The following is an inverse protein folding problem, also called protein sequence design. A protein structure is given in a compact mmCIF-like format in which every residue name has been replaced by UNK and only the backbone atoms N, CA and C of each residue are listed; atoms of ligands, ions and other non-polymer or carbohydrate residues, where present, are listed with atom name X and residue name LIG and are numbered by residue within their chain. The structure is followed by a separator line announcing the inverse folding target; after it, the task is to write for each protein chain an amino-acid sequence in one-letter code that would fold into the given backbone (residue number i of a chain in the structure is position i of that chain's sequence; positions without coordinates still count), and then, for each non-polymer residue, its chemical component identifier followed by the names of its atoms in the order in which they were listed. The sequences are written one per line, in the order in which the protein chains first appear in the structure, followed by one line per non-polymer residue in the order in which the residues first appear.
data_IF_131421960959
#
_entry.id   IF_131421960959
#
_cell.length_a   1.000
_cell.length_b   1.000
_cell.length_c   1.000
_cell.angle_alpha   90.00
_cell.angle_beta   90.00
_cell.angle_gamma   90.00
#
_symmetry.space_group_name_H-M   'P 1'
#
loop_
_entity.id
_entity.type
_entity.pdbx_description
1 polymer ?
#
# COMPACT_ATOMS: atom_id res chain seq x y z
N UNK A 1 34.86 1.99 16.01
CA UNK A 1 33.85 3.09 15.79
C UNK A 1 33.38 3.13 14.78
N UNK A 2 33.16 2.40 13.72
CA UNK A 2 32.55 2.15 11.85
C UNK A 2 31.88 3.33 12.24
N UNK A 3 32.22 4.32 10.95
CA UNK A 3 31.19 5.29 11.07
C UNK A 3 29.88 4.01 10.04
N UNK A 4 28.99 4.80 10.51
CA UNK A 4 27.41 4.46 10.08
C UNK A 4 27.74 5.29 8.53
N UNK A 5 27.50 4.55 7.32
CA UNK A 5 27.57 4.82 6.03
C UNK A 5 26.30 5.47 5.94
N UNK A 6 26.06 6.75 5.30
CA UNK A 6 25.17 7.35 5.55
C UNK A 6 24.25 6.90 4.33
N UNK A 7 23.24 6.16 4.74
CA UNK A 7 21.89 5.59 3.92
C UNK A 7 21.82 6.52 2.43
N UNK A 8 22.01 6.37 1.47
CA UNK A 8 22.28 7.13 0.25
C UNK A 8 21.25 8.33 0.64
N UNK A 9 21.02 9.55 0.08
CA UNK A 9 20.14 10.40 0.61
C UNK A 9 18.61 10.45 -0.40
N UNK A 10 18.17 10.42 0.37
CA UNK A 10 16.26 9.74 -0.68
C UNK A 10 16.27 10.70 -1.81
N UNK A 11 16.08 10.15 -2.42
CA UNK A 11 16.89 11.03 -4.31
C UNK A 11 15.79 11.89 -3.48
N UNK A 12 16.31 13.49 -4.25
CA UNK A 12 15.41 14.84 -3.94
C UNK A 12 14.96 14.69 -4.99
N UNK A 13 14.04 13.63 -5.85
CA UNK A 13 14.05 13.88 -6.91
C UNK A 13 12.43 15.07 -6.68
N UNK A 14 12.34 16.26 -7.16
CA UNK A 14 10.99 16.64 -6.81
C UNK A 14 10.00 16.02 -6.40
N UNK A 15 9.23 15.74 -5.57
CA UNK A 15 7.97 15.11 -5.71
C UNK A 15 6.70 15.74 -5.96
N UNK A 16 6.84 16.48 -7.46
CA UNK A 16 5.80 17.50 -8.01
C UNK A 16 5.82 16.69 -9.62
N UNK A 17 6.11 16.01 -9.77
CA UNK A 17 5.47 14.80 -11.18
C UNK A 17 3.95 14.77 -10.57
N UNK A 18 3.02 15.80 -11.26
CA UNK A 18 2.10 15.54 -11.03
C UNK A 18 1.07 13.97 -11.34
N UNK A 19 1.91 13.37 -12.05
CA UNK A 19 1.34 12.67 -13.15
C UNK A 19 2.36 10.72 -12.00
N UNK A 20 3.29 11.16 -10.79
CA UNK A 20 3.60 9.81 -10.08
C UNK A 20 2.72 9.26 -8.94
N UNK A 21 2.13 8.34 -9.28
CA UNK A 21 1.08 7.71 -8.57
C UNK A 21 1.15 5.92 -8.46
N UNK A 22 0.92 5.27 -7.48
CA UNK A 22 1.32 3.49 -7.33
C UNK A 22 -0.41 3.64 -7.62
N UNK A 23 -0.91 2.85 -8.70
CA UNK A 23 -1.88 1.99 -8.71
C UNK A 23 -1.70 0.56 -8.47
N UNK A 24 -2.96 0.03 -7.64
CA UNK A 24 -2.92 -1.37 -7.10
C UNK A 24 -4.40 -1.56 -6.73
N UNK A 25 -4.39 -3.26 -7.11
CA UNK A 25 -5.35 -3.89 -7.07
C UNK A 25 -6.21 -3.51 -5.44
N UNK A 26 -5.31 -4.21 -4.37
CA UNK A 26 -5.58 -4.16 -3.39
C UNK A 26 -5.02 -3.12 -2.20
N UNK A 27 -5.67 -2.77 -1.43
CA UNK A 27 -4.82 -1.61 0.02
C UNK A 27 -3.20 -1.92 0.59
N UNK A 28 -2.64 -1.43 -0.24
CA UNK A 28 -1.35 -1.37 0.34
C UNK A 28 -0.90 -1.95 1.91
N UNK A 29 -0.35 -3.29 2.07
CA UNK A 29 -0.03 -3.84 3.15
C UNK A 29 1.20 -2.55 3.60
N UNK A 30 1.26 -2.84 5.02
CA UNK A 30 2.50 -1.52 5.71
C UNK A 30 3.93 -1.99 5.26
N UNK A 31 4.33 -2.63 4.45
CA UNK A 31 5.39 -2.90 3.72
C UNK A 31 5.39 -2.07 3.04
N UNK A 32 4.18 -2.18 1.93
CA UNK A 32 3.96 -1.53 0.67
C UNK A 32 3.88 -0.16 0.96
N UNK A 33 2.92 0.03 1.56
CA UNK A 33 3.06 1.48 1.95
C UNK A 33 3.82 2.39 2.44
N UNK A 34 4.57 1.91 3.56
CA UNK A 34 6.20 2.35 3.94
C UNK A 34 6.86 2.36 2.53
N UNK A 35 6.94 1.68 1.75
CA UNK A 35 7.85 1.62 0.64
C UNK A 35 7.62 2.98 -0.32
N UNK A 36 6.08 3.29 -0.51
CA UNK A 36 5.31 4.42 -1.20
C UNK A 36 6.20 5.48 -0.52
N UNK A 37 5.52 6.10 1.12
CA UNK A 37 5.99 6.22 1.74
C UNK A 37 7.55 7.56 1.58
N UNK A 38 7.99 5.94 1.68
CA UNK A 38 9.52 6.36 1.69
C UNK A 38 10.34 6.63 0.25
N UNK A 39 10.00 6.32 -0.57
CA UNK A 39 10.43 6.69 -1.85
C UNK A 39 9.85 7.91 -2.70
N UNK A 40 8.94 8.30 -1.80
CA UNK A 40 8.57 9.85 -2.19
C UNK A 40 7.61 10.44 -3.14
N UNK A 41 6.86 8.37 -2.97
CA UNK A 41 5.97 9.13 -3.60
C UNK A 41 4.18 9.05 -3.12
N UNK A 42 3.94 10.49 -3.66
CA UNK A 42 3.11 11.61 -2.92
C UNK A 42 1.37 10.82 -3.56
N UNK A 43 0.88 9.92 -4.12
CA UNK A 43 -0.28 9.53 -4.32
C UNK A 43 -0.38 7.79 -4.53
N UNK A 44 -1.39 7.05 -4.40
CA UNK A 44 -2.03 6.08 -4.32
C UNK A 44 -3.34 5.66 -4.65
N UNK A 45 -3.78 4.84 -5.69
CA UNK A 45 -4.97 4.54 -6.08
C UNK A 45 -5.14 2.89 -5.61
N UNK A 46 -6.00 2.65 -5.43
CA UNK A 46 -6.20 1.02 -4.76
C UNK A 46 -7.51 0.74 -4.99
N UNK A 47 -8.11 -0.34 -5.42
CA UNK A 47 -9.20 -0.85 -5.73
C UNK A 47 -10.40 -1.45 -4.80
N UNK A 48 -9.80 -2.09 -3.90
CA UNK A 48 -10.41 -2.71 -2.58
C UNK A 48 -9.74 -2.85 -1.54
N UNK A 49 -10.21 -2.39 -0.22
CA UNK A 49 -10.25 -2.21 1.44
C UNK A 49 -9.22 -3.49 1.51
N UNK A 50 -8.30 -3.40 2.29
CA UNK A 50 -7.62 -4.99 3.38
C UNK A 50 -8.47 -6.05 3.83
N UNK A 51 -9.41 -5.17 4.42
CA UNK A 51 -10.71 -6.15 5.42
C UNK A 51 -11.23 -6.72 4.43
N UNK A 52 -11.46 -6.47 3.08
CA UNK A 52 -11.96 -7.80 2.17
C UNK A 52 -10.95 -8.45 1.77
N UNK A 53 -9.57 -8.22 1.41
CA UNK A 53 -9.08 -9.64 1.22
C UNK A 53 -8.82 -10.27 2.82
N UNK A 54 -8.71 -9.85 4.03
CA UNK A 54 -8.78 -10.52 4.76
C UNK A 54 -10.07 -11.39 5.41
N UNK A 55 -11.09 -10.55 4.75
CA UNK A 55 -12.82 -11.94 4.74
C UNK A 55 -12.50 -12.99 3.93
N UNK A 56 -11.35 -13.04 2.53
CA UNK A 56 -11.33 -14.21 2.02
C UNK A 56 -9.95 -15.42 2.40
N UNK A 57 -9.41 -14.59 3.23
CA UNK A 57 -8.31 -14.97 3.46
C UNK A 57 -8.10 -15.88 4.58
N UNK A 58 -9.07 -15.23 5.63
CA UNK A 58 -9.09 -16.28 7.35
C UNK A 58 -7.65 -16.29 7.90
N UNK A 59 -7.36 -17.29 8.33
CA UNK A 59 -6.22 -17.33 9.02
C UNK A 59 -5.26 -18.00 7.90
N UNK A 60 -5.44 -18.27 6.55
CA UNK A 60 -4.43 -18.73 5.88
C UNK A 60 -3.07 -18.83 5.96
N UNK A 61 -2.24 -19.87 6.07
CA UNK A 61 -0.92 -19.73 6.55
C UNK A 61 -0.11 -18.81 5.61
N UNK A 62 -0.15 -18.98 4.71
CA UNK A 62 0.80 -18.10 2.94
C UNK A 62 0.33 -16.81 3.53
N UNK A 63 -0.91 -16.47 3.96
CA UNK A 63 -1.08 -14.44 3.77
C UNK A 63 -1.80 -14.27 5.07
N UNK A 64 -1.06 -14.14 6.15
CA UNK A 64 -1.24 -13.75 7.51
C UNK A 64 -1.76 -12.72 7.71
N UNK A 65 -3.15 -12.15 7.08
CA UNK A 65 -3.10 -10.73 6.78
C UNK A 65 -2.93 -9.90 7.85
N UNK A 66 -2.27 -8.63 7.95
CA UNK A 66 -2.33 -7.75 8.58
C UNK A 66 -3.36 -6.86 8.60
N UNK A 67 -4.53 -6.81 9.41
CA UNK A 67 -5.36 -5.99 9.29
C UNK A 67 -5.38 -4.79 9.89
N UNK A 68 -4.57 -3.51 8.62
CA UNK A 68 -3.71 -2.16 8.89
C UNK A 68 -3.95 -1.39 7.48
N UNK A 69 -5.12 -0.64 7.72
CA UNK A 69 -5.32 -0.20 6.52
C UNK A 69 -3.86 0.85 6.20
N UNK A 70 -3.72 1.26 5.06
CA UNK A 70 -2.49 2.06 4.40
C UNK A 70 -2.41 3.48 4.74
N UNK A 71 -3.82 4.17 5.29
CA UNK A 71 -3.98 5.27 5.69
C UNK A 71 -3.64 6.06 7.16
N UNK A 72 -3.59 4.50 8.05
CA UNK A 72 -2.96 4.59 9.35
C UNK A 72 -1.35 4.61 9.30
N UNK A 73 -0.82 3.96 7.99
CA UNK A 73 0.87 3.67 7.91
C UNK A 73 1.28 5.49 7.51
N UNK A 74 0.79 5.88 6.56
CA UNK A 74 0.43 7.29 5.89
C UNK A 74 0.12 8.55 7.12
N UNK A 75 -0.53 8.40 8.13
CA UNK A 75 -0.98 9.01 8.88
C UNK A 75 0.40 9.20 10.04
N UNK A 76 1.05 8.13 10.10
CA UNK A 76 2.15 8.33 10.98
C UNK A 76 3.56 9.28 10.14
N UNK A 77 3.57 9.42 9.30
CA UNK A 77 4.18 10.15 8.22
C UNK A 77 4.47 11.53 8.65
N UNK A 78 5.43 12.74 7.96
CA UNK A 78 5.59 13.69 8.12
C UNK A 78 5.11 14.42 6.91
N UNK A 79 4.64 13.70 5.76
CA UNK A 79 4.68 13.96 4.32
C UNK A 79 3.36 13.52 3.94
N UNK A 80 2.61 14.66 3.57
CA UNK A 80 1.00 13.87 2.80
C UNK A 80 1.05 12.88 2.28
N UNK A 81 -0.01 11.67 1.85
CA UNK A 81 0.12 11.15 0.77
C UNK A 81 -1.36 10.95 0.34
N UNK A 82 -2.17 11.21 -0.55
CA UNK A 82 -3.09 10.92 -1.27
C UNK A 82 -3.55 9.37 -1.66
N UNK A 83 -4.29 9.42 -0.67
CA UNK A 83 -4.95 8.12 -1.07
C UNK A 83 -6.01 8.18 -1.81
N UNK A 84 -6.27 7.67 -3.18
CA UNK A 84 -7.64 7.16 -3.98
C UNK A 84 -7.73 5.91 -3.39
N UNK A 85 -8.54 5.54 -3.28
CA UNK A 85 -9.66 4.14 -3.35
C UNK A 85 -10.62 3.79 -1.63
N UNK A 86 -11.14 3.00 -1.71
CA UNK A 86 -11.22 1.93 -2.57
C UNK A 86 -12.04 2.40 -3.66
N UNK A 87 -12.12 1.74 -5.38
CA UNK A 87 -12.97 1.72 -6.30
C UNK A 87 -13.77 0.81 -6.23
N UNK A 88 -15.24 0.58 -5.37
CA UNK A 88 -16.00 0.14 -5.51
C UNK A 88 -16.73 -0.33 -6.42
N UNK A 89 -16.57 0.36 -7.85
CA UNK A 89 -17.27 -0.26 -8.95
C UNK A 89 -15.78 -1.55 -9.29
N UNK A 90 -14.96 -1.74 -8.68
CA UNK A 90 -14.03 -2.56 -9.31
C UNK A 90 -13.93 -3.83 -8.00
N UNK A 91 -14.54 -3.81 -6.85
CA UNK A 91 -14.44 -4.35 -5.81
C UNK A 91 -14.86 -6.02 -6.50
N UNK A 92 -16.08 -6.27 -6.65
CA UNK A 92 -16.23 -7.58 -7.20
C UNK A 92 -15.36 -8.39 -8.06
N UNK A 93 -15.17 -7.92 -9.42
CA UNK A 93 -14.37 -8.24 -10.43
C UNK A 93 -12.54 -8.74 -9.56
N UNK A 94 -12.10 -7.67 -8.74
CA UNK A 94 -10.76 -7.96 -8.52
C UNK A 94 -10.90 -9.17 -7.15
N UNK A 95 -12.09 -9.57 -6.19
CA UNK A 95 -12.09 -10.25 -5.38
C UNK A 95 -12.30 -11.73 -5.93
N UNK A 96 -13.16 -11.29 -7.59
CA UNK A 96 -12.98 -12.62 -7.60
C UNK A 96 -11.60 -13.83 -8.05
N UNK A 97 -10.90 -13.20 -8.33
CA UNK A 97 -9.92 -13.60 -8.40
C UNK A 97 -8.76 -14.27 -7.17
N UNK A 98 -9.46 -14.09 -6.37
CA UNK A 98 -9.21 -14.50 -4.54
C UNK A 98 -10.36 -15.83 -4.38
N UNK A 99 -11.40 -15.57 -4.29
CA UNK A 99 -12.57 -16.77 -4.03
C UNK A 99 -11.58 -18.48 -3.86
N UNK A 100 -10.96 -18.16 -4.79
CA UNK A 100 -10.78 -19.68 -4.96
C UNK A 100 -9.23 -20.25 -4.49
N UNK A 101 -8.32 -18.99 -4.77
CA UNK A 101 -6.74 -19.32 -4.46
C UNK A 101 -6.42 -19.34 -3.08
N UNK A 102 -7.37 -18.87 -2.33
CA UNK A 102 -6.81 -19.17 -0.89
C UNK A 102 -7.88 -20.47 0.06
N UNK A 103 -8.44 -21.23 -0.91
CA UNK A 103 -8.79 -22.29 -0.19
C UNK A 103 -7.83 -23.37 -0.27
#
# INVERSE_FOLDING_TARGET
MAAHRALHPIPQRPLRDPWEMVNTFLDPCAMCAGTIYWAGIGRVLYGVEEAALLALTGDHPENPTLSLPCRTVFASGQRPTEVLGPVPALQDEITALHRDFWQ
#
